data_IF_348086131867
#
_entry.id   IF_348086131867
#
_cell.length_a   1.000
_cell.length_b   1.000
_cell.length_c   1.000
_cell.angle_alpha   90.00
_cell.angle_beta   90.00
_cell.angle_gamma   90.00
#
_symmetry.space_group_name_H-M   'P 1'
#
loop_
_entity.id
_entity.type
_entity.pdbx_description
1 polymer ?
#
# COMPACT_ATOMS: atom_id res chain seq x y z
N UNK A 1 7.31 -1.15 -14.29
CA UNK A 1 5.82 -2.25 -14.83
C UNK A 1 5.03 -0.90 -14.86
N UNK A 2 4.08 -1.11 -15.68
CA UNK A 2 2.89 -0.41 -15.87
C UNK A 2 1.55 -1.25 -15.55
N UNK A 3 1.00 -0.14 -14.44
CA UNK A 3 -0.46 -0.79 -13.98
C UNK A 3 -1.58 -0.62 -14.75
N UNK A 4 -2.30 -0.79 -15.09
CA UNK A 4 -3.41 -0.10 -16.18
C UNK A 4 -4.70 -1.56 -16.31
N UNK A 5 -5.70 -0.71 -15.92
CA UNK A 5 -6.83 -1.37 -16.04
C UNK A 5 -7.28 -2.75 -14.90
N UNK A 6 -6.74 -1.81 -13.86
CA UNK A 6 -6.29 -2.73 -12.54
C UNK A 6 -7.10 -2.35 -11.29
N UNK A 7 -8.39 -2.31 -10.59
CA UNK A 7 -8.80 -2.03 -9.80
C UNK A 7 -8.35 -3.35 -8.06
N UNK A 8 -7.41 -1.93 -7.50
CA UNK A 8 -7.23 -2.45 -6.03
C UNK A 8 -8.09 -2.11 -5.11
N UNK A 9 -8.51 -3.37 -4.65
CA UNK A 9 -9.67 -3.40 -3.42
C UNK A 9 -8.73 -3.33 -1.87
N UNK A 10 -9.33 -3.04 -1.11
CA UNK A 10 -8.85 -3.07 0.38
C UNK A 10 -8.65 -4.21 0.76
N UNK A 11 -7.80 -4.06 1.90
CA UNK A 11 -6.94 -5.10 2.36
C UNK A 11 -8.08 -6.13 2.98
N UNK A 12 -8.01 -7.37 3.14
CA UNK A 12 -8.61 -8.38 3.63
C UNK A 12 -8.87 -8.33 5.22
N UNK A 13 -7.59 -7.76 5.76
CA UNK A 13 -7.70 -7.54 7.33
C UNK A 13 -8.05 -6.08 7.50
N UNK A 14 -8.74 -5.37 6.44
CA UNK A 14 -9.25 -3.73 6.78
C UNK A 14 -10.51 -4.11 7.62
N UNK A 15 -11.18 -3.84 8.66
CA UNK A 15 -12.15 -3.36 9.29
C UNK A 15 -13.05 -1.75 8.86
N UNK A 16 -12.17 -1.33 7.65
CA UNK A 16 -13.27 -0.35 6.89
C UNK A 16 -14.14 -0.50 6.71
N UNK A 17 -15.34 0.07 7.22
CA UNK A 17 -16.81 0.14 6.05
C UNK A 17 -17.29 0.85 5.46
N UNK A 18 -16.24 2.00 5.78
CA UNK A 18 -16.55 3.80 4.40
C UNK A 18 -15.14 3.86 4.38
N UNK A 19 -15.25 4.85 3.62
CA UNK A 19 -13.77 5.85 3.27
C UNK A 19 -13.69 6.97 4.40
N UNK A 20 -12.58 6.66 5.41
CA UNK A 20 -12.14 7.35 5.93
C UNK A 20 -10.83 8.51 5.94
N UNK A 21 -11.33 9.98 5.84
CA UNK A 21 -10.41 10.40 5.13
C UNK A 21 -9.18 10.88 6.34
N UNK A 22 -7.44 10.69 6.17
CA UNK A 22 -7.25 11.00 6.73
C UNK A 22 -6.66 12.08 7.29
N UNK A 23 -6.85 12.20 8.68
CA UNK A 23 -6.95 14.04 9.88
C UNK A 23 -5.64 14.43 9.12
N UNK A 24 -5.99 15.55 9.29
CA UNK A 24 -4.83 16.70 8.89
C UNK A 24 -4.28 16.94 10.38
N UNK A 25 -2.92 17.08 10.75
CA UNK A 25 -2.01 17.02 11.89
C UNK A 25 -1.91 18.21 11.79
N UNK A 26 -1.19 18.93 12.75
CA UNK A 26 -0.21 20.08 12.78
C UNK A 26 1.46 19.45 12.48
N UNK A 27 2.33 19.97 11.74
CA UNK A 27 3.24 20.08 10.76
C UNK A 27 3.35 19.37 9.37
N UNK A 28 3.95 18.22 9.28
CA UNK A 28 4.01 17.61 8.08
C UNK A 28 3.36 16.40 7.57
N UNK A 29 2.21 16.42 6.56
CA UNK A 29 1.28 15.62 6.59
C UNK A 29 1.53 14.12 6.57
N UNK A 30 0.70 12.96 7.52
CA UNK A 30 1.02 12.08 6.76
C UNK A 30 1.34 11.55 5.34
N UNK A 31 1.55 10.27 5.38
CA UNK A 31 1.59 9.90 3.89
C UNK A 31 0.00 9.64 3.27
N UNK A 32 -0.12 9.25 3.99
CA UNK A 32 -2.00 8.65 4.02
C UNK A 32 -2.53 9.78 3.79
N UNK A 33 -2.64 11.08 4.32
CA UNK A 33 -2.80 12.50 3.66
C UNK A 33 -2.33 12.83 2.30
N UNK A 34 -1.34 13.15 2.40
CA UNK A 34 -0.52 13.45 1.40
C UNK A 34 -1.28 12.64 0.10
N UNK A 35 -1.49 11.13 -0.10
CA UNK A 35 -2.07 10.49 -0.88
C UNK A 35 -3.05 10.53 -1.28
N UNK A 36 -4.06 10.65 -0.06
CA UNK A 36 -5.43 11.02 -0.37
C UNK A 36 -5.92 12.52 -1.01
N UNK A 37 -5.17 13.73 -0.76
CA UNK A 37 -5.41 15.26 -0.88
C UNK A 37 -5.00 14.75 -2.71
N UNK A 38 -3.93 14.35 -2.81
CA UNK A 38 -3.29 14.27 -4.46
C UNK A 38 -4.10 13.83 -5.37
N UNK A 39 -4.91 12.66 -4.39
CA UNK A 39 -5.75 11.69 -5.84
C UNK A 39 -6.86 12.14 -5.46
N UNK A 40 -7.62 12.71 -4.71
CA UNK A 40 -9.14 13.53 -4.50
C UNK A 40 -9.13 14.69 -5.36
N UNK A 41 -7.83 15.49 -5.18
CA UNK A 41 -8.27 16.70 -6.17
C UNK A 41 -7.97 16.43 -7.73
N UNK A 42 -6.68 15.35 -8.01
CA UNK A 42 -6.61 15.24 -9.39
C UNK A 42 -6.62 13.34 -9.60
N UNK A 43 -7.64 13.50 -10.14
CA UNK A 43 -8.05 11.76 -9.94
C UNK A 43 -8.32 11.95 -11.44
N UNK A 44 -7.06 10.58 -12.24
CA UNK A 44 -6.56 10.31 -13.30
C UNK A 44 -5.63 11.32 -13.51
N UNK A 45 -4.68 12.08 -12.62
CA UNK A 45 -3.94 12.88 -13.28
C UNK A 45 -2.67 12.26 -13.19
N UNK A 46 -2.57 11.55 -12.32
CA UNK A 46 -0.99 10.90 -12.18
C UNK A 46 -0.87 9.42 -12.42
N UNK A 47 -0.13 8.91 -13.05
CA UNK A 47 0.59 7.51 -13.08
C UNK A 47 1.43 7.58 -11.45
N UNK A 48 1.50 5.79 -11.78
CA UNK A 48 2.14 5.50 -10.39
C UNK A 48 3.67 6.25 -10.34
N UNK A 49 4.23 6.64 -11.38
CA UNK A 49 6.09 6.95 -11.54
C UNK A 49 5.59 8.42 -10.68
N UNK A 50 5.04 8.70 -11.46
CA UNK A 50 4.68 11.15 -11.07
C UNK A 50 4.08 10.57 -9.58
N UNK A 51 3.21 10.06 -9.36
CA UNK A 51 2.31 10.18 -8.01
C UNK A 51 3.46 9.99 -6.82
N UNK A 52 4.29 8.78 -7.31
CA UNK A 52 5.48 8.16 -6.61
C UNK A 52 6.42 9.50 -5.93
N UNK A 53 6.88 10.08 -7.45
CA UNK A 53 7.52 11.19 -7.41
C UNK A 53 7.20 12.76 -6.50
N UNK A 54 5.82 13.34 -6.68
CA UNK A 54 4.97 13.69 -6.40
C UNK A 54 5.59 13.97 -4.96
N UNK A 55 4.59 12.74 -4.38
CA UNK A 55 4.70 12.48 -2.85
C UNK A 55 6.00 12.61 -1.93
N UNK A 56 7.08 12.11 -2.89
CA UNK A 56 8.66 12.28 -2.23
C UNK A 56 9.41 13.55 -2.73
N UNK A 57 8.62 14.48 -3.31
CA UNK A 57 9.44 16.00 -3.55
C UNK A 57 8.15 16.66 -1.83
N UNK A 58 6.91 16.23 -2.31
CA UNK A 58 6.75 16.97 -0.83
C UNK A 58 6.89 16.62 0.22
N UNK A 59 7.08 15.52 1.05
CA UNK A 59 8.03 14.88 1.64
C UNK A 59 9.22 15.53 1.99
N UNK A 60 10.34 16.05 1.07
CA UNK A 60 11.41 16.16 1.26
C UNK A 60 11.49 17.73 0.85
N UNK A 61 10.44 18.19 0.60
CA UNK A 61 10.38 19.80 0.47
C UNK A 61 11.58 20.34 -0.84
N UNK A 62 10.80 19.38 -1.91
CA UNK A 62 11.40 19.74 -2.80
C UNK A 62 10.99 20.44 -3.80
N UNK A 63 11.96 21.84 -4.26
CA UNK A 63 11.04 22.51 -4.97
C UNK A 63 11.37 22.91 -6.56
N UNK A 64 10.15 22.88 -6.95
CA UNK A 64 9.77 22.73 -8.76
C UNK A 64 11.21 23.01 -9.56
N UNK A 65 11.86 24.26 -9.19
CA UNK A 65 13.02 23.98 -9.82
C UNK A 65 14.29 22.95 -10.24
N UNK A 66 14.07 22.22 -8.68
CA UNK A 66 14.88 21.38 -8.17
C UNK A 66 14.88 19.83 -8.52
N UNK A 67 13.44 19.66 -8.77
CA UNK A 67 12.82 18.34 -9.07
C UNK A 67 13.86 17.78 -10.19
N UNK A 68 14.22 18.65 -11.14
CA UNK A 68 14.32 17.38 -12.52
C UNK A 68 15.86 17.24 -11.70
N UNK A 69 16.78 17.56 -11.13
CA UNK A 69 17.76 16.60 -10.85
C UNK A 69 17.87 15.68 -9.54
N UNK A 70 16.97 15.55 -9.01
CA UNK A 70 16.54 14.59 -8.53
C UNK A 70 15.97 13.36 -9.03
N UNK A 71 15.33 13.48 -10.14
CA UNK A 71 14.18 12.47 -10.86
C UNK A 71 15.25 11.18 -11.24
N UNK A 72 16.48 11.30 -11.39
CA UNK A 72 17.26 10.00 -12.28
C UNK A 72 17.18 9.09 -10.34
N UNK A 73 17.66 10.28 -9.94
CA UNK A 73 18.35 8.88 -8.41
C UNK A 73 17.15 8.90 -7.63
N UNK A 74 16.31 9.57 -7.93
CA UNK A 74 14.25 8.51 -7.71
C UNK A 74 14.35 7.58 -7.85
N UNK A 75 14.14 7.28 -9.17
CA UNK A 75 13.90 6.36 -9.97
C UNK A 75 14.46 5.44 -10.09
N UNK A 76 15.95 5.56 -9.80
CA UNK A 76 17.04 4.37 -9.70
C UNK A 76 16.63 3.05 -8.23
N UNK A 77 15.49 3.09 -7.86
CA UNK A 77 14.93 2.58 -6.74
C UNK A 77 13.68 2.03 -7.05
N UNK A 78 13.25 0.94 -7.13
CA UNK A 78 11.95 0.12 -7.47
C UNK A 78 10.83 1.09 -5.86
N UNK A 79 9.48 1.79 -6.54
CA UNK A 79 8.76 2.69 -5.67
C UNK A 79 7.32 1.38 -5.29
N UNK A 80 6.91 1.72 -4.25
CA UNK A 80 5.65 0.59 -4.06
C UNK A 80 4.13 1.17 -5.10
N UNK A 81 3.43 0.53 -5.29
CA UNK A 81 2.20 0.76 -5.91
C UNK A 81 1.07 1.34 -5.11
N UNK A 82 -0.22 1.05 -5.21
CA UNK A 82 -1.32 1.34 -4.49
C UNK A 82 -1.78 0.48 -3.60
N UNK A 83 -1.26 -1.12 -3.76
CA UNK A 83 -1.36 -1.78 -3.03
C UNK A 83 -1.18 -1.82 -1.72
N UNK A 84 0.20 -1.32 -1.50
CA UNK A 84 0.98 -0.91 0.28
C UNK A 84 0.64 0.65 0.38
N UNK A 85 -0.09 1.33 0.13
CA UNK A 85 -0.74 2.72 0.09
C UNK A 85 -1.67 2.45 1.45
N UNK A 86 -1.11 3.31 2.69
CA UNK A 86 -2.17 3.39 3.83
C UNK A 86 -3.78 3.28 3.70
N UNK A 87 -4.25 4.21 2.09
CA UNK A 87 -5.34 4.22 2.00
C UNK A 87 -6.18 3.01 1.43
N UNK A 88 -5.47 2.09 1.13
CA UNK A 88 -6.17 1.00 0.22
C UNK A 88 -5.85 -0.42 1.52
N UNK A 89 -5.18 0.21 2.66
CA UNK A 89 -4.34 -0.96 4.08
C UNK A 89 -5.90 -0.71 4.95
N UNK A 90 -5.71 0.49 5.07
CA UNK A 90 -6.55 0.49 6.46
C UNK A 90 -7.66 1.42 6.60
N UNK A 91 -7.53 2.92 5.38
CA UNK A 91 -8.47 3.75 5.43
C UNK A 91 -9.55 3.43 4.68
N UNK A 92 -10.02 2.63 3.74
CA UNK A 92 -11.69 2.20 3.19
C UNK A 92 -11.70 2.65 2.15
N UNK A 93 -10.06 2.85 1.13
CA UNK A 93 -10.26 3.21 -0.39
C UNK A 93 -10.07 2.60 -1.01
N UNK A 94 -10.73 1.83 -2.36
CA UNK A 94 -9.95 1.06 -3.11
C UNK A 94 -9.38 2.12 -4.26
N UNK A 95 -8.48 1.20 -4.97
CA UNK A 95 -7.68 2.27 -5.74
C UNK A 95 -7.80 2.09 -7.69
N UNK A 96 -8.24 2.65 -8.37
CA UNK A 96 -8.26 2.59 -9.70
C UNK A 96 -6.98 2.56 -10.76
N UNK A 97 -6.24 2.09 -11.24
CA UNK A 97 -5.68 2.58 -12.69
C UNK A 97 -6.47 2.23 -14.13
N UNK A 98 -6.34 3.28 -14.19
CA UNK A 98 -7.37 3.22 -15.71
C UNK A 98 -6.72 2.80 -16.25
N UNK A 99 -7.32 2.67 -18.14
CA UNK A 99 -6.47 2.03 -19.24
C UNK A 99 -4.85 3.03 -19.64
N UNK A 100 -4.91 4.15 -19.36
CA UNK A 100 -3.71 5.06 -19.43
C UNK A 100 -2.81 4.45 -17.82
N UNK A 101 -3.18 3.94 -17.23
CA UNK A 101 -2.27 3.86 -16.21
C UNK A 101 -2.20 4.63 -14.46
N UNK A 102 -3.03 5.84 -15.38
CA UNK A 102 -3.63 6.98 -14.26
C UNK A 102 -4.59 6.23 -13.15
N UNK A 103 -4.07 7.37 -11.43
CA UNK A 103 -5.18 6.55 -10.79
C UNK A 103 -6.41 7.33 -10.07
N UNK A 104 -6.60 7.02 -9.85
CA UNK A 104 -8.38 7.88 -9.06
C UNK A 104 -7.99 6.56 -7.62
N UNK A 105 -9.04 7.19 -6.14
CA UNK A 105 -9.71 7.03 -5.48
C UNK A 105 -10.90 6.42 -5.02
N UNK A 106 -11.45 5.77 -4.43
CA UNK A 106 -12.85 5.38 -4.45
C UNK A 106 -12.75 4.60 -2.92
N UNK A 107 -14.03 5.28 -2.51
CA UNK A 107 -14.36 4.93 -0.79
C UNK A 107 -14.92 3.89 -1.05
N UNK A 108 -15.07 2.72 0.27
CA UNK A 108 -15.63 1.39 -0.18
C UNK A 108 -16.99 1.32 0.22
N UNK A 109 -17.33 2.22 0.33
CA UNK A 109 -19.23 2.21 0.51
C UNK A 109 -19.85 3.30 -0.62
N UNK A 110 -18.87 3.81 -1.67
CA UNK A 110 -18.81 3.99 -2.68
C UNK A 110 -20.23 3.04 -3.54
N UNK A 111 -20.85 3.48 -4.52
CA UNK A 111 -21.08 2.54 -5.86
C UNK A 111 -20.30 2.73 -6.98
N UNK A 112 -19.71 3.81 -7.09
CA UNK A 112 -18.37 3.41 -7.85
C UNK A 112 -17.50 2.51 -7.42
N UNK A 113 -17.22 2.28 -6.06
CA UNK A 113 -16.44 1.45 -5.98
C UNK A 113 -16.68 -0.06 -5.99
N UNK A 114 -18.19 0.07 -6.07
CA UNK A 114 -18.53 -1.82 -6.33
C UNK A 114 -18.89 -1.77 -7.98
N UNK A 115 -18.60 -1.04 -8.53
CA UNK A 115 -18.99 -0.96 -10.10
C UNK A 115 -17.57 -1.27 -10.64
N UNK A 116 -16.52 -0.65 -10.21
CA UNK A 116 -14.99 -0.94 -10.61
C UNK A 116 -14.84 -2.40 -10.34
N UNK A 117 -15.23 -2.55 -8.79
CA UNK A 117 -14.64 -4.01 -8.29
C UNK A 117 -16.01 -5.25 -9.14
N UNK A 118 -16.84 -4.77 -10.10
CA UNK A 118 -17.13 -6.02 -10.74
C UNK A 118 -17.18 -5.65 -11.90
N UNK A 119 -16.21 -5.18 -12.39
CA UNK A 119 -16.40 -4.21 -14.07
C UNK A 119 -15.13 -5.82 -14.74
N UNK A 120 -15.39 -6.64 -15.52
CA UNK A 120 -14.99 -7.48 -16.15
C UNK A 120 -13.75 -7.01 -16.73
N UNK A 121 -13.27 -5.64 -17.24
CA UNK A 121 -12.42 -4.98 -18.15
C UNK A 121 -11.39 -4.67 -16.73
N UNK A 122 -11.88 -5.02 -15.43
CA UNK A 122 -10.64 -4.51 -14.54
C UNK A 122 -10.05 -5.87 -14.18
N UNK A 123 -8.78 -6.23 -13.88
CA UNK A 123 -7.91 -7.00 -12.93
C UNK A 123 -8.33 -6.62 -11.87
N UNK A 124 -9.03 -7.16 -10.60
CA UNK A 124 -9.07 -7.21 -9.38
C UNK A 124 -8.07 -7.36 -8.09
N UNK A 125 -6.91 -6.82 -7.70
CA UNK A 125 -5.84 -7.18 -7.18
C UNK A 125 -6.19 -6.77 -5.34
N UNK A 126 -5.81 -7.45 -4.06
CA UNK A 126 -6.02 -6.88 -3.47
C UNK A 126 -4.78 -5.97 -2.63
N UNK A 127 -5.39 -5.22 -1.58
CA UNK A 127 -4.26 -4.70 -1.21
C UNK A 127 -3.42 -5.23 -0.04
N UNK A 128 -2.24 -4.61 0.37
CA UNK A 128 -1.45 -5.64 1.42
C UNK A 128 -1.93 -5.29 2.46
N UNK A 129 -1.54 -6.96 3.77
CA UNK A 129 -2.23 -6.58 4.86
C UNK A 129 -1.08 -5.60 5.67
N UNK A 130 -1.73 -5.20 6.73
CA UNK A 130 -1.33 -4.12 7.91
C UNK A 130 -0.79 -5.15 8.48
N UNK A 131 -0.91 -6.14 9.34
CA UNK A 131 -0.70 -7.02 9.55
C UNK A 131 0.14 -8.05 9.29
N UNK A 132 1.22 -8.36 9.76
CA UNK A 132 1.81 -9.85 9.15
C UNK A 132 1.74 -10.63 9.48
N UNK A 133 1.44 -11.94 9.15
CA UNK A 133 0.71 -12.84 9.32
C UNK A 133 1.81 -13.50 10.90
N UNK A 134 1.83 -13.94 11.69
CA UNK A 134 3.07 -14.49 12.62
C UNK A 134 3.20 -15.39 11.98
N UNK A 135 4.87 -15.03 11.58
CA UNK A 135 5.63 -15.84 10.82
C UNK A 135 5.58 -17.99 11.59
N UNK A 136 5.24 -18.95 10.34
CA UNK A 136 4.99 -20.33 11.49
C UNK A 136 6.50 -19.61 11.99
N UNK A 137 6.56 -19.60 13.16
CA UNK A 137 8.18 -20.10 13.84
C UNK A 137 8.16 -21.54 13.43
N UNK A 138 9.09 -22.16 12.61
CA UNK A 138 9.77 -23.22 12.05
C UNK A 138 10.15 -24.23 13.75
N UNK A 139 9.27 -24.94 14.10
CA UNK A 139 9.19 -25.92 15.38
C UNK A 139 10.90 -26.69 15.22
N UNK A 140 11.41 -25.83 15.51
CA UNK A 140 13.02 -26.28 15.62
C UNK A 140 12.54 -27.98 16.40
N UNK A 141 13.09 -29.42 16.23
CA UNK A 141 12.73 -30.39 17.25
C UNK A 141 13.76 -30.27 18.14
N UNK A 142 13.27 -30.37 19.42
CA UNK A 142 13.73 -30.54 21.00
C UNK A 142 15.16 -31.61 20.78
N UNK A 143 16.02 -30.59 21.48
CA UNK A 143 17.67 -32.20 21.41
C UNK A 143 17.16 -33.07 22.37
N UNK A 144 17.11 -34.60 21.59
CA UNK A 144 16.97 -35.30 22.69
C UNK A 144 17.86 -35.59 23.48
N UNK A 145 16.85 -35.73 24.74
CA UNK A 145 17.47 -35.31 26.39
C UNK A 145 18.63 -36.71 26.40
N UNK A 146 19.96 -36.07 27.38
CA UNK A 146 20.96 -37.44 27.63
C UNK A 146 20.38 -38.06 28.76
N UNK A 147 20.29 -39.50 28.19
CA UNK A 147 20.01 -40.29 29.26
C UNK A 147 21.07 -40.63 30.29
N UNK A 148 21.16 -40.41 31.35
CA UNK A 148 22.36 -40.56 32.41
C UNK A 148 21.84 -41.98 32.75
N UNK A 149 22.45 -43.44 32.20
CA UNK A 149 22.15 -44.31 32.90
C UNK A 149 23.01 -44.50 34.18
N UNK A 150 22.65 -44.43 35.31
CA UNK A 150 23.16 -44.82 37.14
C UNK A 150 22.79 -46.59 36.44
N UNK A 151 23.56 -47.10 37.11
CA UNK A 151 23.64 -48.55 37.12
C UNK A 151 24.85 -48.61 38.61
N UNK A 152 23.83 -49.10 39.81
CA UNK A 152 24.78 -49.11 40.94
C UNK A 152 25.44 -50.77 40.80
N UNK A 153 26.36 -50.97 41.38
CA UNK A 153 26.43 -51.79 42.51
C UNK A 153 26.90 -53.30 42.36
N UNK A 154 27.95 -53.73 42.53
CA UNK A 154 28.38 -54.69 43.89
C UNK A 154 29.82 -55.16 43.66
#
# INVERSE_FOLDING_TARGET
MKITNTFIRIADDSDAAMGIVPKVKPGKPSVARMHYDLLTDHPYEYDLDSFNFEIWCQRNDIDAADRESHREAFFSKGHPCMRASPLTKTHGFGAHYNYAGKIAIYPVDSKAYHKLLNDPDNKVEMAMRSNRPASAKATAPAPAGRVHHAQTHA
#
